data_IF_720743671464
#
_entry.id   IF_720743671464
#
_cell.length_a   1.000
_cell.length_b   1.000
_cell.length_c   1.000
_cell.angle_alpha   90.00
_cell.angle_beta   90.00
_cell.angle_gamma   90.00
#
_symmetry.space_group_name_H-M   'P 1'
#
loop_
_entity.id
_entity.type
_entity.pdbx_description
1 polymer ?
#
# COMPACT_ATOMS: atom_id res chain seq x y z
N UNK A 1 -9.00 -9.84 -1.62
CA UNK A 1 -8.18 -9.00 -2.96
C UNK A 1 -9.00 -9.23 -4.06
N UNK A 2 -8.44 -10.46 -4.42
CA UNK A 2 -9.51 -10.96 -5.94
C UNK A 2 -10.22 -11.94 -5.84
N UNK A 3 -11.03 -12.09 -6.35
CA UNK A 3 -12.18 -13.27 -6.07
C UNK A 3 -12.71 -13.49 -7.48
N UNK A 4 -12.48 -14.60 -8.34
CA UNK A 4 -12.71 -15.35 -9.45
C UNK A 4 -11.80 -14.80 -10.37
N UNK A 5 -10.74 -13.87 -10.06
CA UNK A 5 -9.78 -13.08 -10.86
C UNK A 5 -9.87 -11.72 -10.99
N UNK A 6 -10.92 -11.52 -10.62
CA UNK A 6 -11.40 -9.71 -10.62
C UNK A 6 -11.23 -9.34 -9.21
N UNK A 7 -11.05 -7.93 -9.33
CA UNK A 7 -10.96 -7.04 -8.04
C UNK A 7 -12.31 -6.53 -7.65
N UNK A 8 -12.82 -7.52 -6.86
CA UNK A 8 -14.22 -6.94 -6.23
C UNK A 8 -14.56 -5.52 -5.64
N UNK A 9 -15.96 -4.94 -6.22
CA UNK A 9 -16.28 -3.46 -6.39
C UNK A 9 -15.97 -3.23 -5.08
N UNK A 10 -16.56 -3.59 -3.96
CA UNK A 10 -16.22 -2.89 -2.68
C UNK A 10 -14.54 -3.04 -2.26
N UNK A 11 -13.36 -3.19 -3.24
CA UNK A 11 -12.03 -3.23 -2.54
C UNK A 11 -11.32 -2.89 -3.95
N UNK A 12 -12.55 -2.17 -5.14
CA UNK A 12 -11.80 -1.50 -6.07
C UNK A 12 -11.22 -0.17 -6.22
N UNK A 13 -11.44 0.50 -4.70
CA UNK A 13 -10.37 2.00 -4.70
C UNK A 13 -9.81 1.67 -3.59
N UNK A 14 -9.14 0.11 -3.31
CA UNK A 14 -8.19 -0.40 -1.95
C UNK A 14 -6.96 -1.24 -2.68
N UNK A 15 -7.21 -1.68 -4.06
CA UNK A 15 -6.63 -2.89 -4.70
C UNK A 15 -5.50 -2.14 -5.26
N UNK A 16 -4.15 -2.27 -4.40
CA UNK A 16 -3.05 -1.51 -5.13
C UNK A 16 -2.23 -2.28 -6.20
N UNK A 17 -2.13 -2.15 -7.38
CA UNK A 17 -1.93 -2.45 -9.07
C UNK A 17 -0.50 -2.06 -9.26
N UNK A 18 0.21 -0.65 -9.23
CA UNK A 18 0.81 0.25 -8.80
C UNK A 18 2.32 -0.30 -8.40
N UNK A 19 3.23 -0.83 -8.15
CA UNK A 19 4.12 -1.15 -7.32
C UNK A 19 4.91 -0.49 -7.18
N UNK A 20 5.95 -0.36 -6.26
CA UNK A 20 6.45 0.60 -5.15
C UNK A 20 8.06 0.27 -5.84
N UNK A 21 8.61 1.04 -6.58
CA UNK A 21 9.92 0.91 -7.17
C UNK A 21 10.98 1.67 -6.33
N UNK A 22 12.35 1.13 -6.17
CA UNK A 22 13.65 1.69 -6.02
C UNK A 22 14.35 2.26 -6.97
N UNK A 23 15.39 3.42 -6.32
CA UNK A 23 16.12 3.81 -7.22
C UNK A 23 17.37 2.74 -7.13
N UNK A 24 18.39 3.29 -8.45
CA UNK A 24 19.93 2.63 -8.00
C UNK A 24 20.35 2.40 -7.08
N UNK A 25 20.50 3.44 -6.14
CA UNK A 25 20.71 4.00 -4.45
C UNK A 25 19.96 2.93 -3.57
N UNK A 26 18.96 1.97 -3.89
CA UNK A 26 18.10 1.20 -3.18
C UNK A 26 17.05 2.47 -2.48
N UNK A 27 16.83 3.58 -2.81
CA UNK A 27 15.80 4.58 -2.36
C UNK A 27 14.20 4.45 -2.67
N UNK A 28 13.02 4.12 -1.86
CA UNK A 28 11.84 4.12 -2.29
C UNK A 28 11.67 5.94 -3.25
N UNK A 29 11.17 5.46 -4.22
CA UNK A 29 11.03 6.88 -5.31
C UNK A 29 9.52 7.12 -4.79
N UNK A 30 9.56 8.58 -4.79
CA UNK A 30 7.61 9.06 -4.09
C UNK A 30 6.74 8.58 -5.12
N UNK A 31 6.00 7.27 -4.35
CA UNK A 31 4.79 7.45 -4.82
C UNK A 31 3.36 8.00 -4.54
N UNK A 32 2.62 7.82 -4.72
CA UNK A 32 1.28 8.63 -5.31
C UNK A 32 0.81 8.24 -3.52
N UNK A 33 0.57 9.31 -2.46
CA UNK A 33 -0.69 8.93 -1.74
C UNK A 33 -1.74 8.80 -1.84
N UNK A 34 -2.19 7.74 -0.99
CA UNK A 34 -3.84 7.56 -1.34
C UNK A 34 -4.41 7.45 0.13
N UNK A 35 -5.23 7.27 0.73
CA UNK A 35 -6.25 6.84 1.49
C UNK A 35 -6.60 5.73 1.74
N UNK A 36 -6.04 4.94 3.51
CA UNK A 36 -6.38 4.13 3.51
C UNK A 36 -7.80 3.80 4.04
N UNK A 37 -8.49 2.46 4.21
CA UNK A 37 -9.87 1.78 4.28
C UNK A 37 -10.57 2.73 4.76
N UNK A 38 -9.79 3.18 6.55
CA UNK A 38 -10.24 3.73 7.17
C UNK A 38 -10.72 5.29 7.07
N UNK A 39 -10.50 6.00 6.05
CA UNK A 39 -9.58 7.61 5.30
C UNK A 39 -9.28 8.69 6.78
N UNK A 40 -8.82 7.03 8.02
CA UNK A 40 -8.28 8.42 9.04
C UNK A 40 -6.86 8.92 8.44
N UNK A 41 -6.07 8.13 7.90
CA UNK A 41 -4.71 8.31 7.33
C UNK A 41 -4.24 8.70 6.08
N UNK A 42 -3.52 9.54 5.55
CA UNK A 42 -2.94 9.05 4.38
C UNK A 42 -1.81 7.77 3.98
N UNK A 43 -1.84 7.28 3.39
CA UNK A 43 -1.20 5.94 3.53
C UNK A 43 -0.62 5.52 1.75
N UNK A 44 0.13 4.66 1.36
CA UNK A 44 1.05 4.69 0.02
C UNK A 44 0.70 2.86 0.08
N UNK A 45 0.41 2.71 -1.28
CA UNK A 45 -0.08 1.10 -1.57
C UNK A 45 1.08 0.15 -0.87
N UNK A 46 0.89 -1.04 -0.24
CA UNK A 46 2.15 -1.52 -0.20
C UNK A 46 1.59 -2.68 -0.99
N UNK A 47 2.37 -2.73 -2.36
CA UNK A 47 2.83 -3.39 -3.23
C UNK A 47 4.31 -3.54 -3.34
N UNK A 48 4.72 -4.66 -3.50
CA UNK A 48 6.04 -4.89 -4.45
C UNK A 48 6.63 -5.83 -4.65
N UNK A 49 7.75 -5.98 -5.38
CA UNK A 49 8.88 -6.86 -5.72
C UNK A 49 9.26 -7.68 -4.59
N UNK A 50 9.03 -8.34 -3.77
CA UNK A 50 9.62 -9.25 -2.33
C UNK A 50 10.35 -9.84 -2.45
N UNK A 51 11.28 -10.02 -3.12
CA UNK A 51 12.71 -10.65 -3.98
C UNK A 51 13.75 -9.17 -3.89
N UNK A 52 13.31 -7.94 -3.99
CA UNK A 52 13.61 -6.93 -3.74
C UNK A 52 14.26 -6.30 -2.89
N UNK A 53 12.80 -6.22 -1.97
CA UNK A 53 12.68 -5.88 -0.75
C UNK A 53 13.30 -6.64 0.46
N UNK A 54 13.02 -7.68 0.90
CA UNK A 54 13.31 -8.98 1.73
C UNK A 54 14.45 -9.79 0.88
N UNK A 55 15.04 -9.73 -0.70
CA UNK A 55 16.27 -10.61 -0.94
C UNK A 55 15.40 -11.80 -1.00
N UNK A 56 16.61 -13.05 -1.46
CA UNK A 56 16.28 -14.37 -2.22
C UNK A 56 15.54 -15.31 -0.46
N UNK A 57 16.04 -14.77 0.55
CA UNK A 57 15.06 -15.75 1.83
C UNK A 57 13.74 -14.90 2.37
N UNK A 58 13.07 -13.85 1.39
CA UNK A 58 12.18 -13.01 2.28
C UNK A 58 11.00 -14.48 2.33
N UNK A 59 9.99 -13.85 2.90
CA UNK A 59 8.73 -14.53 3.13
C UNK A 59 8.10 -14.99 1.70
N UNK A 60 7.63 -16.18 1.28
CA UNK A 60 7.50 -16.59 -0.16
C UNK A 60 5.56 -16.16 0.32
N UNK A 61 5.11 -16.11 -1.04
CA UNK A 61 4.08 -15.94 -1.05
C UNK A 61 2.80 -17.15 -1.15
N UNK A 62 2.05 -17.54 -0.15
CA UNK A 62 1.54 -18.81 -0.35
C UNK A 62 0.93 -19.12 -1.93
N UNK A 63 1.05 -19.96 -2.80
CA UNK A 63 0.03 -19.89 -4.03
C UNK A 63 -1.25 -19.05 -4.30
N UNK A 64 -2.37 -19.71 -2.87
CA UNK A 64 -3.88 -19.25 -3.06
C UNK A 64 -3.56 -17.62 -2.60
N UNK A 65 -2.31 -16.91 -2.81
CA UNK A 65 -2.51 -15.32 -2.25
C UNK A 65 -1.58 -14.40 -3.17
N UNK A 66 -1.12 -15.22 -4.27
CA UNK A 66 -0.57 -14.48 -5.50
C UNK A 66 -1.46 -14.17 -6.12
N UNK A 67 -1.92 -13.05 -6.57
CA UNK A 67 -2.30 -11.80 -7.26
C UNK A 67 -2.47 -11.42 -8.43
N UNK A 68 -1.10 -11.73 -8.98
CA UNK A 68 0.06 -11.27 -10.14
C UNK A 68 0.34 -12.90 -10.31
N UNK A 69 -0.18 -13.27 -11.55
CA UNK A 69 -0.32 -14.39 -11.98
C UNK A 69 1.18 -14.48 -12.75
N UNK A 70 2.10 -12.94 -13.69
CA UNK A 70 3.46 -13.43 -14.14
C UNK A 70 4.25 -13.11 -13.57
N UNK A 71 4.26 -12.84 -12.05
CA UNK A 71 5.26 -12.08 -10.97
C UNK A 71 4.45 -12.53 -9.78
N UNK A 72 5.59 -13.64 -9.50
CA UNK A 72 5.30 -14.59 -7.88
C UNK A 72 5.68 -14.16 -6.84
N UNK A 73 6.32 -12.92 -6.74
CA UNK A 73 6.86 -12.43 -6.28
C UNK A 73 6.67 -10.85 -5.86
N UNK A 74 5.79 -10.36 -6.52
CA UNK A 74 4.96 -9.16 -6.62
C UNK A 74 3.95 -9.45 -5.46
N UNK A 75 3.63 -8.40 -4.35
CA UNK A 75 2.46 -8.54 -3.46
C UNK A 75 2.91 -7.47 -2.20
N UNK A 76 1.59 -7.96 -1.44
CA UNK A 76 1.85 -6.56 0.09
C UNK A 76 3.37 -7.09 0.46
N UNK A 77 4.06 -5.73 0.90
CA UNK A 77 5.21 -5.98 2.03
C UNK A 77 4.94 -6.36 3.04
N UNK A 78 4.52 -5.33 3.78
CA UNK A 78 4.08 -5.27 5.28
C UNK A 78 2.31 -5.60 5.71
N UNK A 79 1.52 -5.99 4.69
CA UNK A 79 0.41 -5.88 5.48
C UNK A 79 0.42 -8.02 4.72
N UNK A 80 1.22 -8.20 5.72
CA UNK A 80 0.36 -9.78 4.74
C UNK A 80 -0.49 -10.66 5.62
N UNK A 81 -1.14 -10.21 7.06
CA UNK A 81 -2.56 -10.37 7.26
C UNK A 81 -3.51 -9.99 6.51
N UNK A 82 -3.42 -9.60 5.58
CA UNK A 82 -4.91 -9.66 4.64
C UNK A 82 -4.40 -10.45 3.31
N UNK A 83 -4.09 -11.64 3.89
CA UNK A 83 -4.00 -12.58 2.52
C UNK A 83 -2.93 -12.21 1.55
N UNK A 84 -1.86 -11.69 2.14
CA UNK A 84 -1.44 -10.79 1.02
C UNK A 84 -1.83 -9.78 -0.42
N UNK A 85 -2.72 -9.51 0.13
CA UNK A 85 -3.71 -8.12 -0.98
C UNK A 85 -2.98 -6.79 -0.46
N UNK A 86 -2.64 -6.10 -1.36
CA UNK A 86 -1.61 -5.32 -1.79
C UNK A 86 -3.17 -4.26 -1.51
N UNK A 87 -2.92 -3.33 -0.24
CA UNK A 87 -3.62 -2.60 -0.09
C UNK A 87 -3.33 -1.42 0.61
N UNK A 88 -3.64 0.04 0.56
CA UNK A 88 -2.59 1.09 1.19
C UNK A 88 -2.35 0.58 2.97
N UNK A 89 -1.00 0.90 3.23
CA UNK A 89 -0.78 0.76 4.51
C UNK A 89 0.05 2.33 5.35
N UNK A 90 -0.21 2.07 6.14
CA UNK A 90 0.49 3.65 6.63
C UNK A 90 1.91 2.97 7.28
N UNK A 91 2.08 1.82 7.59
CA UNK A 91 3.51 1.34 8.12
C UNK A 91 5.01 1.09 7.50
N UNK A 92 4.21 1.30 5.82
CA UNK A 92 5.39 0.77 4.70
C UNK A 92 6.69 2.35 5.04
N UNK A 93 6.49 3.59 5.07
CA UNK A 93 6.92 4.87 4.59
C UNK A 93 7.36 5.64 6.20
N UNK A 94 6.73 5.32 7.35
CA UNK A 94 6.68 6.26 8.30
C UNK A 94 6.07 7.65 7.77
N UNK A 95 5.73 8.08 7.00
CA UNK A 95 5.30 8.76 5.64
C UNK A 95 3.30 9.34 5.92
N UNK A 96 2.88 8.03 6.15
CA UNK A 96 1.74 7.83 6.24
C UNK A 96 1.04 9.41 7.71
N UNK A 97 0.09 10.18 6.96
CA UNK A 97 -0.26 12.04 8.01
C UNK A 97 -1.40 11.36 8.44
N UNK A 98 -1.73 11.12 9.56
CA UNK A 98 -2.47 11.03 10.34
C UNK A 98 -3.72 12.25 10.32
N UNK A 99 -5.13 11.94 9.63
CA UNK A 99 -5.27 12.83 9.92
C UNK A 99 -5.96 13.85 10.54
N UNK A 100 -5.44 13.45 12.02
CA UNK A 100 -5.48 14.20 13.40
C UNK A 100 -4.14 15.39 13.79
N UNK A 101 -2.67 14.91 12.63
CA UNK A 101 -1.80 14.98 13.00
C UNK A 101 -1.58 16.19 12.03
N UNK A 102 -0.69 17.06 12.28
CA UNK A 102 -1.06 18.57 11.33
C UNK A 102 1.02 18.84 10.92
N UNK A 103 1.50 17.95 11.48
CA UNK A 103 3.02 17.65 11.92
C UNK A 103 3.88 17.46 10.28
N UNK A 104 2.53 16.84 9.58
CA UNK A 104 3.38 16.60 8.12
C UNK A 104 1.97 16.89 7.13
N UNK A 105 1.47 18.17 6.91
CA UNK A 105 0.59 18.74 6.42
C UNK A 105 1.07 19.87 5.08
N UNK A 106 0.34 19.36 4.37
CA UNK A 106 0.64 20.25 2.97
C UNK A 106 -1.00 21.80 3.59
N UNK A 107 0.02 22.81 2.77
CA UNK A 107 -1.27 24.10 3.04
C UNK A 107 -2.95 23.98 2.41
N UNK A 108 -3.69 22.73 2.16
CA UNK A 108 -4.64 22.88 1.55
C UNK A 108 -5.37 21.70 2.61
N UNK A 109 -4.79 20.95 3.71
CA UNK A 109 -4.94 20.01 4.58
C UNK A 109 -6.24 20.09 5.69
N UNK A 110 -7.34 19.69 5.92
CA UNK A 110 -7.64 20.45 7.65
C UNK A 110 -7.43 18.99 8.15
N UNK A 111 -7.13 19.13 9.55
CA UNK A 111 -6.64 18.28 10.40
C UNK A 111 -7.28 18.84 11.79
N UNK A 112 -8.19 17.32 12.52
CA UNK A 112 -8.95 17.35 13.68
C UNK A 112 -9.74 15.82 13.18
N UNK A 113 -10.52 15.83 14.73
CA UNK A 113 -11.58 14.73 15.25
C UNK A 113 -12.39 14.26 13.79
N UNK A 114 -12.42 15.59 12.59
CA UNK A 114 -13.71 15.24 12.14
C UNK A 114 -12.62 14.94 10.48
N UNK A 115 -11.29 15.23 10.66
CA UNK A 115 -10.91 15.00 9.30
C UNK A 115 -10.51 13.82 8.84
N UNK A 116 -10.91 13.52 7.38
CA UNK A 116 -10.43 12.06 6.49
C UNK A 116 -9.77 12.42 5.61
N UNK A 117 -8.91 11.38 5.09
CA UNK A 117 -8.34 11.62 3.79
C UNK A 117 -9.32 11.43 2.87
N UNK A 118 -9.09 12.06 1.83
CA UNK A 118 -9.72 12.16 0.20
C UNK A 118 -8.83 12.13 -0.58
N UNK A 119 -9.45 11.14 -1.39
CA UNK A 119 -8.28 11.23 -3.32
C UNK A 119 -8.84 12.24 -3.96
N UNK A 120 -7.95 12.76 -4.08
CA UNK A 120 -8.23 13.75 -5.04
C UNK A 120 -8.14 13.20 -6.91
#
# INVERSE_FOLDING_TARGET
CIVGGEVPNYSSGFFCNTPLILDDRGNLQPTESTCEPSRMEKAFCDLGDRSVFYGVNGPDIPQAFRYFPNDKNLGALNMDLADFCPIPNIGMLNRGANCLDDTNSNNFEYFGEDGRCYDV
#
